data_IF_849101623392
#
_entry.id   IF_849101623392
#
_cell.length_a   1.000
_cell.length_b   1.000
_cell.length_c   1.000
_cell.angle_alpha   90.00
_cell.angle_beta   90.00
_cell.angle_gamma   90.00
#
_symmetry.space_group_name_H-M   'P 1'
#
loop_
_entity.id
_entity.type
_entity.pdbx_description
1 polymer ?
#
# COMPACT_ATOMS: atom_id res chain seq x y z
N UNK A 1 36.82 -6.45 6.70
CA UNK A 1 35.54 -6.41 7.03
C UNK A 1 34.73 -5.50 6.76
N UNK A 2 33.88 -6.07 6.33
CA UNK A 2 32.54 -5.03 5.56
C UNK A 2 31.67 -4.41 6.27
N UNK A 3 32.49 -2.99 5.87
CA UNK A 3 31.48 -1.77 6.09
C UNK A 3 29.98 -1.85 5.75
N UNK A 4 29.14 -1.93 5.94
CA UNK A 4 27.86 -1.70 5.71
C UNK A 4 27.77 -0.66 5.03
N UNK A 5 28.00 -0.49 3.46
CA UNK A 5 27.36 0.68 2.63
C UNK A 5 26.15 1.58 2.65
N UNK A 6 25.86 1.58 3.77
CA UNK A 6 24.78 2.29 3.90
C UNK A 6 24.83 2.49 5.54
N UNK A 7 25.44 3.25 6.01
CA UNK A 7 25.71 4.13 7.23
C UNK A 7 23.96 5.21 7.11
N UNK A 8 23.42 4.71 6.27
CA UNK A 8 22.59 6.13 5.65
C UNK A 8 21.05 5.75 6.97
N UNK A 9 21.79 6.06 8.04
CA UNK A 9 20.53 6.62 8.86
C UNK A 9 19.95 7.22 7.51
N UNK A 10 18.72 7.45 6.88
CA UNK A 10 17.92 8.14 6.80
C UNK A 10 18.19 10.00 7.21
N UNK A 11 18.72 10.16 6.88
CA UNK A 11 18.27 12.07 6.93
C UNK A 11 17.26 12.29 6.50
N UNK A 12 16.33 11.80 7.60
CA UNK A 12 14.85 12.59 7.41
C UNK A 12 15.26 13.38 8.49
N UNK A 13 16.03 13.99 9.77
CA UNK A 13 16.39 15.36 9.78
C UNK A 13 17.86 15.48 9.44
N UNK A 14 17.97 16.28 8.33
CA UNK A 14 19.32 16.40 8.35
C UNK A 14 19.71 17.55 10.04
N UNK A 15 21.18 17.38 10.09
CA UNK A 15 21.41 18.26 11.51
C UNK A 15 21.24 19.43 11.41
N UNK A 16 20.83 20.02 9.89
CA UNK A 16 20.77 21.38 9.71
C UNK A 16 19.03 21.70 10.05
N UNK A 17 18.26 20.70 9.93
CA UNK A 17 16.87 21.04 10.47
C UNK A 17 16.68 20.74 11.70
N UNK A 18 17.50 19.85 12.44
CA UNK A 18 17.36 20.14 14.06
C UNK A 18 17.97 21.10 14.45
N UNK A 19 19.06 21.42 14.00
CA UNK A 19 19.27 22.52 14.54
C UNK A 19 18.17 24.08 14.53
N UNK A 20 17.99 23.87 13.44
CA UNK A 20 16.70 25.22 12.97
C UNK A 20 15.86 24.88 13.83
N UNK A 21 14.98 23.70 14.67
CA UNK A 21 14.31 23.29 15.85
C UNK A 21 14.92 24.03 16.70
N UNK A 22 15.91 23.50 17.28
CA UNK A 22 16.31 23.85 18.48
C UNK A 22 16.63 25.55 18.41
N UNK A 23 17.18 25.61 17.12
CA UNK A 23 17.32 26.75 17.17
C UNK A 23 16.59 28.11 17.16
N UNK A 24 15.38 27.85 17.78
CA UNK A 24 13.67 28.53 17.71
C UNK A 24 13.75 28.77 19.55
N UNK A 25 14.18 30.45 19.19
CA UNK A 25 13.18 30.90 20.34
C UNK A 25 11.85 29.78 21.19
N UNK A 26 12.62 29.72 22.79
CA UNK A 26 11.28 29.22 23.54
C UNK A 26 10.76 30.20 24.07
N UNK A 27 10.27 31.18 23.11
CA UNK A 27 9.81 32.19 23.80
C UNK A 27 8.23 32.13 23.03
N UNK A 28 7.40 33.33 23.40
CA UNK A 28 6.20 33.49 22.88
C UNK A 28 6.58 33.96 21.37
N UNK A 29 7.51 33.65 20.41
CA UNK A 29 7.87 34.11 19.29
C UNK A 29 6.41 33.60 18.63
N UNK A 30 6.00 34.36 17.26
CA UNK A 30 5.58 33.83 16.61
C UNK A 30 5.69 32.37 15.51
N UNK A 31 5.69 31.70 16.40
CA UNK A 31 5.10 30.22 15.93
C UNK A 31 4.40 30.48 14.68
N UNK A 32 4.32 30.20 13.60
CA UNK A 32 4.39 30.33 12.31
C UNK A 32 2.56 30.12 12.47
N UNK A 33 1.47 30.83 12.67
CA UNK A 33 0.25 29.66 13.33
C UNK A 33 -0.22 29.65 11.56
N UNK A 34 -0.10 27.87 11.82
CA UNK A 34 -0.60 27.70 10.29
C UNK A 34 -2.50 27.89 10.50
N UNK A 35 -2.29 28.97 9.10
CA UNK A 35 -3.89 29.65 8.91
C UNK A 35 -5.54 28.92 9.70
N UNK A 36 -5.77 29.12 10.06
CA UNK A 36 -6.71 28.02 10.98
C UNK A 36 -7.64 28.15 9.90
N UNK A 37 -7.86 28.90 8.79
CA UNK A 37 -8.51 28.80 7.71
C UNK A 37 -7.27 27.85 6.11
N UNK A 38 -7.28 27.19 5.51
CA UNK A 38 -6.81 26.58 4.90
C UNK A 38 -7.07 27.79 3.87
N UNK A 39 -6.11 28.43 3.22
CA UNK A 39 -5.78 30.21 2.10
C UNK A 39 -6.84 29.21 1.07
N UNK A 40 -7.23 30.03 -0.16
CA UNK A 40 -7.46 30.08 -1.01
C UNK A 40 -6.76 28.58 -2.33
N UNK A 41 -7.64 27.40 -1.65
CA UNK A 41 -7.00 26.66 -2.56
C UNK A 41 -6.71 24.94 -2.22
N UNK A 42 -7.50 25.02 -0.96
CA UNK A 42 -7.94 23.82 -0.34
C UNK A 42 -9.04 23.86 -0.56
N UNK A 43 -10.21 22.62 -0.79
CA UNK A 43 -11.63 22.77 -1.09
C UNK A 43 -11.80 22.42 0.74
N UNK A 44 -13.00 22.79 1.45
CA UNK A 44 -13.23 22.79 2.77
C UNK A 44 -13.14 20.98 3.25
N UNK A 45 -12.33 20.78 4.15
CA UNK A 45 -12.63 19.66 4.72
C UNK A 45 -13.94 18.72 4.70
N UNK A 46 -14.30 17.92 3.74
CA UNK A 46 -16.15 17.04 3.92
C UNK A 46 -15.52 15.32 4.48
N UNK A 47 -15.56 15.38 5.77
CA UNK A 47 -15.44 13.79 5.84
C UNK A 47 -16.41 12.58 5.27
N UNK A 48 -17.35 12.89 4.90
CA UNK A 48 -18.17 12.01 3.91
C UNK A 48 -17.63 11.29 3.34
N UNK A 49 -16.47 11.48 2.37
CA UNK A 49 -15.82 10.78 1.19
C UNK A 49 -15.30 9.96 2.04
N UNK A 50 -14.40 10.15 2.76
CA UNK A 50 -13.81 9.38 3.74
C UNK A 50 -14.40 8.31 4.45
N UNK A 51 -15.28 8.72 5.20
CA UNK A 51 -16.09 7.56 5.23
C UNK A 51 -17.05 6.82 4.38
N UNK A 52 -17.40 7.24 3.43
CA UNK A 52 -17.65 6.62 2.44
C UNK A 52 -16.40 5.58 2.07
N UNK A 53 -15.17 5.96 1.49
CA UNK A 53 -14.25 5.28 1.54
C UNK A 53 -13.64 4.03 2.26
N UNK A 54 -13.69 4.64 3.81
CA UNK A 54 -13.31 3.48 4.86
C UNK A 54 -14.51 2.01 4.53
N UNK A 55 -16.15 2.51 4.28
CA UNK A 55 -16.92 2.08 4.51
C UNK A 55 -16.73 0.85 3.19
N UNK A 56 -16.12 1.06 1.93
CA UNK A 56 -16.04 0.46 0.67
C UNK A 56 -14.97 -0.45 1.35
N UNK A 57 -13.93 0.02 1.39
CA UNK A 57 -12.64 -0.71 1.97
C UNK A 57 -13.04 -2.04 2.50
N UNK A 58 -13.81 -2.08 3.42
CA UNK A 58 -14.34 -3.08 3.81
C UNK A 58 -14.33 -4.50 3.16
N UNK A 59 -15.19 -4.58 2.41
CA UNK A 59 -15.40 -4.97 1.14
C UNK A 59 -14.27 -5.72 0.86
N UNK A 60 -13.04 -4.71 0.23
CA UNK A 60 -12.00 -5.26 -0.31
C UNK A 60 -11.13 -5.76 0.75
N UNK A 61 -11.14 -5.91 2.10
CA UNK A 61 -10.92 -6.49 2.98
C UNK A 61 -11.25 -7.92 2.74
N UNK A 62 -12.78 -7.76 2.97
CA UNK A 62 -13.02 -9.30 2.91
C UNK A 62 -12.80 -10.09 1.49
N UNK A 63 -12.54 -9.32 0.58
CA UNK A 63 -12.06 -9.84 -0.56
C UNK A 63 -10.48 -10.27 -0.53
N UNK A 64 -10.10 -9.81 0.07
CA UNK A 64 -8.88 -9.70 0.81
C UNK A 64 -8.59 -11.05 1.50
N UNK A 65 -9.15 -11.06 2.65
CA UNK A 65 -9.22 -12.74 3.29
C UNK A 65 -9.45 -13.71 2.58
N UNK A 66 -10.30 -13.50 1.11
CA UNK A 66 -10.52 -14.50 0.30
C UNK A 66 -9.82 -15.25 -0.54
N UNK A 67 -8.61 -14.10 -1.09
CA UNK A 67 -7.49 -14.68 -1.38
C UNK A 67 -6.64 -15.00 -0.85
N UNK A 68 -6.48 -15.08 0.08
CA UNK A 68 -5.29 -15.09 1.55
C UNK A 68 -6.20 -16.50 1.56
N UNK A 69 -7.16 -16.64 1.36
CA UNK A 69 -7.25 -18.23 2.37
C UNK A 69 -6.87 -19.23 0.71
N UNK A 70 -7.25 -18.52 -0.64
CA UNK A 70 -6.65 -19.30 -1.87
C UNK A 70 -5.47 -19.30 -1.77
N UNK A 71 -4.57 -18.54 -1.02
CA UNK A 71 -3.13 -18.78 -1.59
C UNK A 71 -2.27 -19.39 -0.42
N UNK A 72 -3.31 -19.93 0.27
CA UNK A 72 -2.85 -20.58 1.58
C UNK A 72 -3.24 -22.58 1.30
N UNK A 73 -3.71 -22.30 0.35
CA UNK A 73 -4.36 -23.33 -0.30
C UNK A 73 -2.80 -24.01 -1.17
N UNK A 74 -2.07 -25.13 -0.30
CA UNK A 74 -0.95 -25.72 -1.02
C UNK A 74 -1.00 -25.60 -2.46
N UNK A 75 -1.65 -26.94 -2.95
CA UNK A 75 -1.72 -27.23 -4.56
C UNK A 75 -2.22 -25.98 -5.36
N UNK A 76 -2.70 -24.97 -4.56
CA UNK A 76 -2.72 -23.62 -5.62
C UNK A 76 -1.68 -22.94 -5.56
N UNK A 77 -0.99 -22.52 -4.42
CA UNK A 77 0.53 -21.74 -3.94
C UNK A 77 1.45 -22.43 -5.05
N UNK A 78 1.81 -23.67 -4.80
CA UNK A 78 2.53 -24.36 -5.69
C UNK A 78 2.30 -24.04 -7.15
N UNK A 79 1.05 -24.10 -7.89
CA UNK A 79 0.60 -24.03 -8.97
C UNK A 79 1.27 -22.33 -9.56
N UNK A 80 0.68 -21.62 -8.77
CA UNK A 80 0.79 -20.16 -8.64
C UNK A 80 2.52 -19.81 -9.03
N UNK A 81 3.27 -19.74 -7.87
CA UNK A 81 4.78 -20.02 -7.83
C UNK A 81 5.69 -20.91 -9.17
N UNK A 82 5.24 -22.28 -9.45
CA UNK A 82 5.64 -22.50 -10.56
C UNK A 82 5.41 -22.07 -12.23
N UNK A 83 4.28 -21.54 -12.31
CA UNK A 83 4.11 -20.64 -13.34
C UNK A 83 4.60 -19.87 -13.29
N UNK A 84 4.86 -18.44 -11.89
CA UNK A 84 5.49 -17.30 -12.08
C UNK A 84 6.96 -17.60 -11.61
N UNK A 85 7.67 -18.68 -11.39
CA UNK A 85 8.67 -19.14 -11.80
C UNK A 85 9.13 -19.14 -13.25
N UNK A 86 8.41 -20.06 -14.10
CA UNK A 86 8.23 -19.82 -15.81
C UNK A 86 8.28 -19.08 -16.20
N UNK A 87 7.66 -17.93 -15.69
CA UNK A 87 7.85 -16.60 -16.31
C UNK A 87 6.15 -16.90 -17.08
N UNK A 88 5.10 -17.70 -16.60
CA UNK A 88 4.05 -17.70 -17.31
C UNK A 88 2.86 -16.32 -16.88
N UNK A 89 3.03 -15.57 -17.57
CA UNK A 89 2.37 -14.47 -16.71
C UNK A 89 0.71 -14.66 -17.07
N UNK A 90 0.07 -15.38 -18.32
CA UNK A 90 -0.99 -15.64 -18.47
C UNK A 90 -1.15 -16.65 -17.63
N UNK A 91 -0.74 -17.82 -17.08
CA UNK A 91 -0.95 -18.70 -16.21
C UNK A 91 -1.53 -17.82 -15.24
N UNK A 92 -0.83 -17.26 -14.55
CA UNK A 92 -0.50 -16.43 -13.36
C UNK A 92 -1.85 -15.43 -13.24
N UNK A 93 -2.08 -14.95 -14.31
CA UNK A 93 -3.40 -14.16 -14.29
C UNK A 93 -4.52 -14.87 -14.27
N UNK A 94 -4.40 -15.71 -15.10
CA UNK A 94 -5.73 -16.98 -15.10
C UNK A 94 -6.05 -17.79 -14.01
N UNK A 95 -5.08 -17.56 -13.01
CA UNK A 95 -5.10 -18.24 -12.11
C UNK A 95 -5.68 -17.69 -10.84
N UNK A 96 -5.22 -16.05 -11.00
CA UNK A 96 -5.84 -15.12 -9.62
C UNK A 96 -7.10 -15.21 -10.28
N UNK A 97 -7.49 -14.98 -11.84
CA UNK A 97 -8.66 -14.84 -11.72
C UNK A 97 -10.01 -15.71 -11.71
N UNK A 98 -9.29 -17.05 -11.37
CA UNK A 98 -10.01 -18.19 -10.51
C UNK A 98 -10.14 -18.10 -9.37
N UNK A 99 -9.83 -17.04 -8.79
CA UNK A 99 -10.45 -16.72 -7.06
C UNK A 99 -11.61 -15.81 -7.63
N UNK A 100 -12.94 -16.55 -6.79
CA UNK A 100 -14.00 -15.85 -6.58
C UNK A 100 -14.23 -14.88 -5.55
N UNK A 101 -14.10 -13.53 -5.84
CA UNK A 101 -14.27 -12.15 -5.37
C UNK A 101 -14.62 -11.10 -6.61
N UNK A 102 -15.86 -10.58 -5.98
CA UNK A 102 -16.45 -9.40 -6.67
C UNK A 102 -15.30 -8.11 -7.20
N UNK A 103 -14.65 -8.22 -6.69
CA UNK A 103 -13.25 -6.98 -6.82
C UNK A 103 -12.32 -7.63 -7.54
N UNK A 104 -11.76 -6.37 -8.35
CA UNK A 104 -10.90 -6.56 -9.75
C UNK A 104 -9.37 -6.97 -8.71
N UNK A 105 -8.89 -7.80 -9.12
CA UNK A 105 -7.50 -8.78 -8.51
C UNK A 105 -6.41 -8.54 -9.76
N UNK A 106 -5.18 -8.03 -9.52
CA UNK A 106 -3.92 -8.03 -10.03
C UNK A 106 -3.25 -8.93 -9.31
N UNK A 107 -2.27 -9.27 -10.06
CA UNK A 107 -0.96 -9.88 -9.56
C UNK A 107 0.27 -9.47 -9.99
N UNK A 108 1.46 -9.02 -9.15
CA UNK A 108 2.73 -8.80 -9.48
C UNK A 108 3.67 -9.77 -9.39
N UNK A 109 4.45 -10.49 -9.52
CA UNK A 109 5.47 -11.29 -8.86
C UNK A 109 7.49 -10.87 -9.57
N UNK A 110 7.84 -11.13 -8.55
CA UNK A 110 8.88 -11.38 -8.58
C UNK A 110 10.03 -12.54 -7.96
N UNK A 111 11.25 -12.80 -7.81
CA UNK A 111 11.85 -13.92 -7.64
C UNK A 111 11.63 -14.13 -6.44
N UNK A 112 11.04 -13.31 -5.33
CA UNK A 112 10.96 -13.78 -3.88
C UNK A 112 9.55 -12.90 -3.57
N UNK A 113 9.08 -12.70 -4.17
CA UNK A 113 7.59 -12.38 -3.76
C UNK A 113 6.08 -12.37 -4.84
N UNK A 114 5.23 -12.09 -3.79
CA UNK A 114 3.85 -11.51 -4.94
C UNK A 114 3.49 -11.08 -4.60
N UNK A 115 2.95 -9.70 -4.78
CA UNK A 115 2.19 -8.39 -4.68
C UNK A 115 0.57 -8.19 -5.24
N UNK A 116 0.01 -8.57 -4.75
CA UNK A 116 -1.51 -8.65 -4.81
C UNK A 116 -1.94 -7.33 -4.60
N UNK A 117 -2.92 -6.40 -5.70
CA UNK A 117 -4.04 -5.64 -5.17
C UNK A 117 -5.45 -5.83 -5.82
N UNK A 118 -5.92 -5.42 -5.21
CA UNK A 118 -7.44 -5.39 -5.02
C UNK A 118 -8.01 -3.96 -4.96
N UNK A 119 -8.89 -4.12 -5.81
CA UNK A 119 -9.45 -2.89 -6.53
C UNK A 119 -10.89 -2.50 -6.88
N UNK A 120 -11.86 -2.21 -6.74
CA UNK A 120 -13.08 -1.84 -6.38
C UNK A 120 -13.82 -2.38 -7.96
N UNK A 121 -14.75 -3.07 -8.14
CA UNK A 121 -15.36 -3.34 -9.09
C UNK A 121 -15.46 -2.38 -10.30
N UNK A 122 -15.41 -2.61 -11.83
CA UNK A 122 -15.88 -1.49 -12.61
C UNK A 122 -17.04 -0.54 -11.87
N UNK A 123 -17.88 -0.92 -11.68
CA UNK A 123 -19.02 -0.24 -11.43
C UNK A 123 -19.43 0.41 -10.09
N UNK A 124 -18.32 0.30 -9.20
CA UNK A 124 -17.81 1.20 -8.07
C UNK A 124 -17.01 1.95 -8.52
N UNK A 125 -17.08 3.66 -7.54
CA UNK A 125 -16.04 4.22 -7.32
C UNK A 125 -15.13 4.01 -7.06
N UNK A 126 -13.90 4.78 -7.57
CA UNK A 126 -12.15 4.74 -7.19
C UNK A 126 -12.49 4.93 -5.70
N UNK A 127 -12.46 4.46 -4.81
CA UNK A 127 -12.47 5.12 -3.45
C UNK A 127 -11.52 4.32 -2.96
N UNK A 128 -10.66 3.64 -3.07
CA UNK A 128 -9.46 2.81 -2.47
C UNK A 128 -8.94 1.82 -3.16
N UNK A 129 -7.57 1.55 -2.54
CA UNK A 129 -7.17 0.29 -3.11
C UNK A 129 -6.29 -0.65 -2.27
N UNK A 130 -6.62 -1.89 -1.88
CA UNK A 130 -5.81 -2.80 -1.15
C UNK A 130 -4.37 -3.43 -1.92
N UNK A 131 -3.58 -3.57 -1.30
CA UNK A 131 -1.99 -4.04 -1.85
C UNK A 131 -1.48 -4.79 -0.81
N UNK A 132 -1.54 -6.35 -1.06
CA UNK A 132 -0.84 -7.12 -0.31
C UNK A 132 0.79 -7.16 -1.06
N UNK A 133 1.75 -7.22 -0.31
CA UNK A 133 3.19 -8.12 -0.36
C UNK A 133 3.32 -9.02 0.81
N UNK A 134 3.52 -10.23 -0.64
CA UNK A 134 4.05 -11.84 0.40
C UNK A 134 5.41 -12.07 -0.32
N UNK A 135 5.89 -12.64 0.28
CA UNK A 135 6.87 -13.41 0.66
C UNK A 135 7.02 -14.53 -0.11
N UNK A 136 7.66 -15.35 -0.99
CA UNK A 136 7.78 -16.68 -1.24
C UNK A 136 9.03 -17.09 -1.33
N UNK A 137 10.08 -16.55 -1.64
CA UNK A 137 11.87 -16.68 -1.20
C UNK A 137 12.47 -16.51 0.17
N UNK A 138 13.33 -17.80 0.17
CA UNK A 138 14.24 -17.12 1.37
C UNK A 138 14.84 -16.20 0.97
#
# INVERSE_FOLDING_TARGET
MYSPPYPVPYPFCPPEFVSAVHGLPAGPGPYPRFPENPGPGYPPVEPKQLISSAASFRKLLADGNVVLDRLSDEPFARRLMTAAQAGRKQEVDRLMKDIAISSVLSARYTPSGLIVTVTPGVQDPACCVLTMSLKWGQ
#
